data_IF_019738915536
#
_entry.id   IF_019738915536
#
_cell.length_a   1.000
_cell.length_b   1.000
_cell.length_c   1.000
_cell.angle_alpha   90.00
_cell.angle_beta   90.00
_cell.angle_gamma   90.00
#
_symmetry.space_group_name_H-M   'P 1'
#
loop_
_entity.id
_entity.type
_entity.pdbx_description
1 polymer ?
#
# COMPACT_ATOMS: atom_id res chain seq x y z
N UNK A 1 4.76 2.77 -10.13
CA UNK A 1 4.19 1.37 -9.76
C UNK A 1 3.20 1.84 -8.47
N UNK A 2 2.16 1.52 -8.28
CA UNK A 2 1.25 1.15 -7.38
C UNK A 2 1.15 -0.11 -6.16
N UNK A 3 1.34 0.72 -4.95
CA UNK A 3 1.12 -0.55 -4.00
C UNK A 3 -0.59 -0.34 -3.26
N UNK A 4 -1.21 -1.29 -2.69
CA UNK A 4 -2.16 -1.34 -1.87
C UNK A 4 -2.07 -1.87 -1.29
N UNK A 5 -2.92 -1.48 0.40
CA UNK A 5 -3.06 -2.63 1.74
C UNK A 5 -3.83 -3.89 1.18
N UNK A 6 -4.82 -3.58 0.36
CA UNK A 6 -5.45 -4.29 0.13
C UNK A 6 -4.42 -5.86 -0.22
N UNK A 7 -3.42 -5.55 -0.71
CA UNK A 7 -2.41 -7.37 -1.10
C UNK A 7 -2.29 -7.77 0.46
N UNK A 8 -2.38 -7.19 1.46
CA UNK A 8 -1.68 -7.70 2.21
C UNK A 8 -2.35 -8.95 3.19
N UNK A 9 -4.39 -8.41 2.26
CA UNK A 9 -5.30 -9.21 2.98
C UNK A 9 -5.83 -10.56 2.28
N UNK A 10 -4.76 -10.52 1.19
CA UNK A 10 -5.32 -11.63 -0.17
C UNK A 10 -4.90 -13.16 0.77
N UNK A 11 -4.75 -14.07 -0.02
CA UNK A 11 -4.11 -15.51 0.62
C UNK A 11 -4.98 -16.19 1.28
N UNK A 12 -4.37 -18.02 1.53
CA UNK A 12 -5.27 -18.40 2.30
C UNK A 12 -6.26 -18.20 3.97
N UNK A 13 -5.32 -16.85 4.16
CA UNK A 13 -5.65 -16.71 5.75
C UNK A 13 -6.63 -15.18 5.61
N UNK A 14 -6.90 -14.71 4.22
CA UNK A 14 -7.50 -13.87 4.77
C UNK A 14 -9.05 -13.61 5.21
N UNK A 15 -9.76 -12.77 5.95
CA UNK A 15 -10.72 -12.08 6.39
C UNK A 15 -11.86 -11.80 5.37
N UNK A 16 -11.31 -11.40 4.00
CA UNK A 16 -12.60 -11.11 2.86
C UNK A 16 -13.12 -12.07 2.91
N UNK A 17 -14.79 -12.05 2.58
CA UNK A 17 -15.67 -13.32 2.46
C UNK A 17 -15.87 -14.20 1.15
N UNK A 18 -15.36 -13.14 0.26
CA UNK A 18 -15.13 -14.06 -1.11
C UNK A 18 -13.97 -15.02 -1.49
N UNK A 19 -14.01 -16.21 -1.80
CA UNK A 19 -13.06 -17.31 -2.24
C UNK A 19 -12.43 -16.29 -3.49
N UNK A 20 -12.56 -15.67 -4.58
CA UNK A 20 -11.35 -14.81 -5.23
C UNK A 20 -10.64 -13.94 -4.46
N UNK A 21 -10.45 -13.62 -3.03
CA UNK A 21 -9.35 -13.12 -2.93
C UNK A 21 -8.40 -14.07 -2.07
N UNK A 22 -9.03 -15.29 -1.46
CA UNK A 22 -8.38 -16.21 -0.93
C UNK A 22 -7.26 -16.88 -2.09
N UNK A 23 -7.96 -16.98 -3.61
CA UNK A 23 -6.84 -17.68 -4.36
C UNK A 23 -6.13 -16.80 -4.96
N UNK A 24 -6.17 -15.40 -4.22
CA UNK A 24 -4.94 -14.51 -4.90
C UNK A 24 -3.36 -14.57 -4.16
N UNK A 25 -2.63 -14.36 -4.51
CA UNK A 25 -1.05 -14.09 -3.98
C UNK A 25 -1.36 -12.60 -2.91
N UNK A 26 -1.10 -13.45 -1.65
CA UNK A 26 -0.43 -12.35 -0.48
C UNK A 26 0.69 -12.01 -1.18
N UNK A 27 0.58 -9.87 -0.84
CA UNK A 27 1.90 -9.51 -1.29
C UNK A 27 1.93 -8.78 0.18
N UNK A 28 3.14 -9.36 0.93
CA UNK A 28 3.46 -8.82 2.26
C UNK A 28 4.04 -7.23 2.39
N UNK A 29 3.80 -6.79 3.60
CA UNK A 29 4.65 -5.40 3.52
C UNK A 29 6.30 -5.82 3.46
N UNK A 30 6.67 -6.41 3.70
CA UNK A 30 8.10 -6.74 3.15
C UNK A 30 8.55 -7.04 1.58
N UNK A 31 7.55 -8.05 0.99
CA UNK A 31 7.29 -7.86 -0.86
C UNK A 31 7.60 -6.54 -1.10
N UNK A 32 6.51 -5.57 -0.16
CA UNK A 32 6.27 -4.28 -0.39
C UNK A 32 7.51 -3.48 -0.55
N UNK A 33 8.58 -3.55 0.61
CA UNK A 33 9.58 -2.46 0.73
C UNK A 33 10.12 -3.13 -0.21
N UNK A 34 10.55 -4.48 -0.35
CA UNK A 34 11.79 -4.64 -1.51
C UNK A 34 11.25 -4.13 -3.19
N UNK A 35 10.12 -4.05 -3.20
CA UNK A 35 9.39 -3.91 -4.45
C UNK A 35 10.35 -2.18 -4.10
N UNK A 36 9.84 -1.04 -3.46
CA UNK A 36 9.63 0.18 -3.57
C UNK A 36 11.66 0.36 -3.06
N UNK A 37 12.42 -0.51 -2.95
CA UNK A 37 13.50 -0.55 -2.63
C UNK A 37 14.44 -0.59 -4.34
N UNK A 38 14.11 -1.76 -4.73
CA UNK A 38 14.22 -1.96 -6.51
C UNK A 38 14.02 -0.88 -7.25
N UNK A 39 12.47 -0.12 -7.06
CA UNK A 39 12.08 0.77 -7.90
C UNK A 39 12.41 2.08 -7.57
N UNK A 40 12.46 2.31 -6.54
CA UNK A 40 12.68 3.67 -6.05
C UNK A 40 11.58 4.44 -5.53
N UNK A 41 11.18 5.12 -4.69
CA UNK A 41 9.98 5.26 -3.67
C UNK A 41 9.74 6.64 -4.88
N UNK A 42 10.52 7.23 -5.41
CA UNK A 42 10.20 8.53 -6.27
C UNK A 42 9.07 7.98 -7.82
N UNK A 43 9.07 6.58 -8.00
CA UNK A 43 8.43 5.92 -8.87
C UNK A 43 7.36 5.27 -8.28
N UNK A 44 6.94 5.52 -7.33
CA UNK A 44 5.84 4.51 -6.35
C UNK A 44 4.83 5.32 -6.34
N UNK A 45 3.37 4.65 -5.61
CA UNK A 45 1.92 5.57 -5.10
C UNK A 45 2.20 4.59 -4.08
N UNK A 46 1.53 4.78 -2.93
CA UNK A 46 0.52 4.25 -1.66
C UNK A 46 -1.02 4.53 -1.94
N UNK A 47 -1.41 3.17 -1.75
CA UNK A 47 -3.13 3.46 -2.07
C UNK A 47 -3.49 2.18 -1.22
N UNK A 48 -4.78 2.50 -0.68
CA UNK A 48 -5.69 1.37 0.07
C UNK A 48 -5.85 0.12 -0.58
N UNK A 49 -6.77 0.69 -1.89
CA UNK A 49 -7.70 -0.07 -2.35
C UNK A 49 -9.02 -0.58 -1.52
N UNK A 50 -9.34 0.20 -0.50
CA UNK A 50 -10.08 -0.02 0.78
C UNK A 50 -11.65 0.79 -0.08
N UNK A 51 -12.52 0.65 0.86
CA UNK A 51 -14.11 0.62 0.29
C UNK A 51 -14.88 -0.08 0.49
N UNK A 52 -14.80 -1.58 0.45
CA UNK A 52 -15.25 -2.72 1.22
C UNK A 52 -15.70 -2.32 2.49
N UNK A 53 -17.08 -2.99 2.56
CA UNK A 53 -17.79 -2.95 4.30
C UNK A 53 -17.01 -3.52 5.36
N UNK A 54 -15.76 -4.91 4.46
CA UNK A 54 -15.08 -5.53 5.72
C UNK A 54 -13.69 -5.34 6.35
N UNK A 55 -13.49 -3.77 5.56
CA UNK A 55 -11.93 -3.60 5.87
C UNK A 55 -12.11 -2.07 6.86
N UNK A 56 -11.33 -2.09 7.47
CA UNK A 56 -11.02 -0.62 8.44
C UNK A 56 -11.51 0.50 6.91
N UNK A 57 -11.74 1.82 7.61
CA UNK A 57 -11.63 3.01 6.96
C UNK A 57 -10.42 3.20 6.10
N UNK A 58 -10.08 3.85 4.71
CA UNK A 58 -9.47 3.70 3.89
C UNK A 58 -8.27 4.37 4.31
N UNK A 59 -8.21 5.81 5.26
CA UNK A 59 -7.37 6.29 6.24
C UNK A 59 -6.89 5.64 7.41
N UNK A 60 -7.73 5.12 8.21
CA UNK A 60 -7.18 3.42 9.30
C UNK A 60 -5.68 2.60 8.33
N UNK A 61 -6.60 2.20 7.31
CA UNK A 61 -6.16 1.28 6.30
C UNK A 61 -4.39 1.90 6.05
N UNK A 62 -4.57 2.90 5.16
CA UNK A 62 -3.48 3.93 4.83
C UNK A 62 -2.29 4.19 5.87
N UNK A 63 -2.64 4.53 7.41
CA UNK A 63 -2.37 4.40 8.22
C UNK A 63 -1.22 3.56 8.82
N UNK A 64 -2.22 1.96 8.71
CA UNK A 64 -1.10 1.02 9.19
C UNK A 64 -0.48 0.66 8.48
N UNK A 65 -0.58 0.78 7.00
CA UNK A 65 0.08 0.40 6.45
C UNK A 65 1.71 1.10 6.16
N UNK A 66 1.38 2.28 6.11
CA UNK A 66 2.78 3.13 6.45
C UNK A 66 3.64 3.06 7.43
N UNK A 67 2.61 2.67 8.84
CA UNK A 67 3.27 2.25 10.11
C UNK A 67 4.75 1.35 9.65
N UNK A 68 3.93 0.38 9.40
CA UNK A 68 4.60 -1.07 8.83
C UNK A 68 5.65 -0.80 8.00
N UNK A 69 6.02 0.00 6.89
CA UNK A 69 6.66 0.15 6.31
C UNK A 69 7.63 1.00 6.58
N UNK A 70 7.51 1.60 7.36
CA UNK A 70 8.43 2.41 8.44
C UNK A 70 8.80 1.45 8.87
N UNK A 71 8.67 0.19 10.08
CA UNK A 71 9.18 -1.03 10.78
C UNK A 71 10.59 -1.49 9.93
N UNK A 72 9.98 -1.60 8.42
CA UNK A 72 10.76 -1.91 7.47
C UNK A 72 11.62 -0.93 7.00
N UNK A 73 11.78 -0.05 7.79
CA UNK A 73 12.81 1.40 6.93
C UNK A 73 12.63 1.88 5.96
N UNK A 74 11.35 1.83 5.50
CA UNK A 74 10.81 3.00 4.62
C UNK A 74 10.90 4.59 5.21
N UNK A 75 11.64 5.47 5.11
CA UNK A 75 12.35 6.61 5.60
C UNK A 75 10.99 7.36 5.55
N UNK A 76 10.46 8.44 6.91
CA UNK A 76 9.17 9.86 6.22
C UNK A 76 9.29 10.24 4.97
N UNK A 77 10.89 10.52 4.58
CA UNK A 77 10.44 11.67 3.46
C UNK A 77 10.61 9.97 2.05
N UNK A 78 10.41 9.19 1.72
CA UNK A 78 9.72 8.32 1.42
C UNK A 78 8.51 8.12 1.16
N UNK A 79 8.11 7.61 2.19
CA UNK A 79 6.56 7.82 2.64
C UNK A 79 5.80 9.51 2.28
N UNK A 80 6.22 10.28 2.06
CA UNK A 80 6.39 11.39 1.48
C UNK A 80 5.41 11.69 -0.04
N UNK A 81 7.08 11.33 -0.45
CA UNK A 81 6.67 11.07 -2.49
C UNK A 81 6.08 9.78 -2.08
N UNK A 82 6.04 8.74 -1.66
CA UNK A 82 4.66 7.96 -2.09
C UNK A 82 3.26 8.54 -2.27
N UNK A 83 2.99 8.97 -1.01
CA UNK A 83 1.65 9.48 -0.43
C UNK A 83 0.92 10.73 -0.97
N UNK A 84 1.95 11.68 -1.27
CA UNK A 84 1.24 12.77 -1.31
C UNK A 84 2.75 13.43 -2.60
N UNK A 85 3.73 13.68 -3.21
CA UNK A 85 4.45 14.48 -4.31
C UNK A 85 3.76 13.12 -5.02
N UNK A 86 4.02 11.77 -5.39
CA UNK A 86 4.31 11.23 -6.62
C UNK A 86 2.65 11.24 -7.12
N UNK A 87 1.87 11.15 -6.37
CA UNK A 87 0.38 11.34 -7.18
C UNK A 87 -0.29 12.70 -7.58
N UNK A 88 0.45 13.91 -6.67
CA UNK A 88 -0.03 14.75 -7.07
C UNK A 88 0.59 15.21 -8.38
N UNK A 89 2.11 15.32 -9.02
CA UNK A 89 2.70 14.93 -9.97
C UNK A 89 1.90 14.56 -10.88
N UNK A 90 1.82 13.14 -10.69
CA UNK A 90 0.41 12.22 -11.76
C UNK A 90 -0.81 13.00 -12.22
N UNK A 91 -1.62 13.75 -11.04
CA UNK A 91 -2.46 14.74 -11.80
C UNK A 91 -2.05 15.58 -11.74
N UNK A 92 -1.21 16.25 -12.35
CA UNK A 92 -0.86 17.58 -12.61
C UNK A 92 -1.34 18.77 -11.50
N UNK A 93 -0.88 18.37 -10.12
CA UNK A 93 -1.11 19.52 -8.89
C UNK A 93 0.00 19.57 -8.44
N UNK A 94 0.02 20.70 -7.75
CA UNK A 94 1.08 21.01 -6.77
C UNK A 94 1.18 20.07 -5.28
N UNK A 95 2.10 19.91 -5.20
CA UNK A 95 2.28 18.78 -3.95
C UNK A 95 1.72 19.52 -2.21
#
# INVERSE_FOLDING_TARGET
IEHTTLGQFKGPTTHLPNKFYREQKLVSVEDTAGFIREVGAEHTILATDFGQAYNASPPHGLKLFILQLQEKGISDKEIDLMTRVNPAKLLGLDP
#
